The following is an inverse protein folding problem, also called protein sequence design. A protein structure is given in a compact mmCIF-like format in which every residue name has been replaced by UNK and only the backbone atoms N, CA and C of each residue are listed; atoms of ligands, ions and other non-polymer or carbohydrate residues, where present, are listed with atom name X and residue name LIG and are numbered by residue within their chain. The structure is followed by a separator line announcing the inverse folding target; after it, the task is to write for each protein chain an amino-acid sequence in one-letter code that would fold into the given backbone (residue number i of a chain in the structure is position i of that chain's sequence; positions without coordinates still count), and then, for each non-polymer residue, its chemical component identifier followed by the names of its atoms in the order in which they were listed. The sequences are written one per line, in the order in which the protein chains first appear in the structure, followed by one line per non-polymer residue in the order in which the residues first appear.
data_IF_458591798350
#
_entry.id   IF_458591798350
#
_cell.length_a   1.000
_cell.length_b   1.000
_cell.length_c   1.000
_cell.angle_alpha   90.00
_cell.angle_beta   90.00
_cell.angle_gamma   90.00
#
_symmetry.space_group_name_H-M   'P 1'
#
loop_
_entity.id
_entity.type
_entity.pdbx_description
1 polymer ?
#
# COMPACT_ATOMS: atom_id res chain seq x y z
N UNK A 1 -17.02 5.56 -10.73
CA UNK A 1 -15.11 5.12 -11.10
C UNK A 1 -15.50 4.14 -9.65
N UNK A 2 -14.65 2.74 -9.87
CA UNK A 2 -13.93 1.93 -9.28
C UNK A 2 -12.73 1.90 -8.84
N UNK A 3 -11.72 1.62 -7.25
CA UNK A 3 -10.63 1.72 -8.01
C UNK A 3 -10.32 -0.07 -6.89
N UNK A 4 -9.60 -0.69 -7.33
CA UNK A 4 -8.93 -1.90 -6.77
C UNK A 4 -7.40 -1.25 -6.27
N UNK A 5 -7.76 -1.14 -4.73
CA UNK A 5 -6.28 -0.62 -4.10
C UNK A 5 -5.60 -2.25 -3.90
N UNK A 6 -4.62 -2.01 -4.38
CA UNK A 6 -3.55 -3.77 -4.00
C UNK A 6 -2.23 -3.16 -3.27
N UNK A 7 -2.11 -3.92 -1.94
CA UNK A 7 -0.56 -3.46 -1.28
C UNK A 7 0.17 -4.80 -2.52
N UNK A 8 1.42 -4.26 -2.67
CA UNK A 8 2.21 -4.86 -2.93
C UNK A 8 2.53 -6.51 -2.37
N UNK A 9 3.36 -7.39 -3.05
CA UNK A 9 3.74 -8.50 -2.98
C UNK A 9 4.82 -9.00 -1.87
N UNK A 10 5.03 -10.09 -1.32
CA UNK A 10 6.38 -10.52 -0.32
C UNK A 10 7.99 -10.07 -1.03
N UNK A 11 8.82 -9.49 0.05
CA UNK A 11 9.50 -9.58 -0.29
C UNK A 11 11.04 -9.86 0.18
N UNK A 12 11.58 -9.93 0.25
CA UNK A 12 13.17 -10.75 1.23
C UNK A 12 12.87 -10.00 2.37
N UNK A 13 12.99 -8.54 2.80
CA UNK A 13 13.10 -8.00 3.70
C UNK A 13 11.75 -8.24 5.04
N UNK A 14 10.79 -8.54 4.10
CA UNK A 14 9.76 -8.88 5.17
C UNK A 14 9.71 -10.19 5.90
N UNK A 15 10.49 -11.25 5.34
CA UNK A 15 10.98 -12.63 6.52
C UNK A 15 11.99 -12.33 7.34
N UNK A 16 12.89 -11.53 6.96
CA UNK A 16 13.71 -11.36 7.95
C UNK A 16 13.43 -9.77 8.77
N UNK A 17 12.07 -9.43 8.52
CA UNK A 17 11.41 -8.48 8.92
C UNK A 17 12.24 -7.26 9.26
N UNK A 18 12.86 -6.21 7.81
CA UNK A 18 13.61 -5.17 7.94
C UNK A 18 12.69 -4.25 7.82
N UNK A 19 12.88 -2.66 8.38
CA UNK A 19 12.39 -1.82 7.64
C UNK A 19 12.53 -1.38 6.19
N UNK A 20 11.57 -1.06 5.33
CA UNK A 20 11.47 -0.81 4.08
C UNK A 20 10.66 0.32 4.17
N UNK A 21 10.77 1.36 3.62
CA UNK A 21 10.57 2.30 2.95
C UNK A 21 10.80 2.58 1.32
N UNK A 22 11.65 3.53 1.38
CA UNK A 22 12.05 3.99 -0.30
C UNK A 22 13.37 3.09 -0.95
N UNK A 23 13.84 2.64 0.05
CA UNK A 23 14.85 1.51 -1.07
C UNK A 23 14.25 0.34 -1.18
N UNK A 24 14.62 0.28 -2.86
CA UNK A 24 13.85 -0.32 -3.78
C UNK A 24 14.15 -1.99 -4.03
N UNK A 25 13.84 -2.76 -3.21
CA UNK A 25 13.92 -4.52 -3.67
C UNK A 25 13.03 -4.74 -3.76
N UNK A 26 12.93 -5.97 -5.32
CA UNK A 26 11.95 -6.57 -5.79
C UNK A 26 11.30 -7.19 -5.07
N UNK A 27 10.41 -8.23 -5.54
CA UNK A 27 9.16 -9.17 -4.93
C UNK A 27 10.25 -10.78 -5.16
N UNK A 28 10.04 -11.37 -4.08
CA UNK A 28 10.31 -12.71 -3.28
C UNK A 28 9.42 -13.81 -4.23
N UNK A 29 10.08 -14.94 -4.81
CA UNK A 29 9.15 -15.40 -5.48
C UNK A 29 7.53 -16.01 -4.61
N UNK A 30 7.48 -16.09 -3.63
CA UNK A 30 6.17 -15.98 -2.48
C UNK A 30 5.64 -14.55 -3.13
N UNK A 31 6.16 -13.49 -3.11
CA UNK A 31 5.30 -12.58 -3.93
C UNK A 31 4.97 -12.60 -4.76
N UNK A 32 5.66 -13.14 -6.08
CA UNK A 32 4.87 -13.19 -7.42
C UNK A 32 4.17 -14.01 -7.21
N UNK A 33 4.63 -15.25 -6.37
CA UNK A 33 2.90 -16.46 -6.41
C UNK A 33 1.29 -16.11 -5.63
N UNK A 34 1.77 -14.55 -4.45
CA UNK A 34 0.85 -13.77 -4.55
C UNK A 34 0.02 -13.64 -5.56
N UNK A 35 0.96 -12.67 -5.80
CA UNK A 35 0.33 -11.58 -7.11
C UNK A 35 -0.64 -11.95 -8.11
N UNK A 36 0.41 -13.40 -8.62
CA UNK A 36 -0.27 -14.65 -9.48
C UNK A 36 -1.54 -15.17 -8.87
N UNK A 37 -2.01 -14.95 -7.46
CA UNK A 37 -3.31 -15.34 -7.17
C UNK A 37 -4.46 -14.32 -7.01
N UNK A 38 -3.92 -13.48 -6.99
CA UNK A 38 -4.46 -12.05 -6.46
C UNK A 38 -4.84 -12.07 -8.56
N UNK A 39 -4.49 -12.24 -9.53
CA UNK A 39 -4.49 -11.81 -10.67
C UNK A 39 -5.58 -13.07 -11.41
N UNK A 40 -5.71 -14.42 -10.64
CA UNK A 40 -6.64 -14.87 -11.17
C UNK A 40 -7.60 -14.45 -10.59
N UNK A 41 -7.70 -13.99 -9.14
CA UNK A 41 -9.00 -14.01 -8.92
C UNK A 41 -9.59 -12.87 -9.36
N UNK A 42 -8.82 -11.50 -10.29
CA UNK A 42 -9.36 -10.64 -10.69
C UNK A 42 -9.25 -10.48 -12.32
N UNK A 43 -9.19 -11.92 -12.84
CA UNK A 43 -9.35 -12.35 -13.97
C UNK A 43 -10.61 -11.57 -14.85
N UNK A 44 -11.41 -11.50 -14.24
CA UNK A 44 -12.72 -11.13 -15.10
C UNK A 44 -13.48 -9.59 -14.43
N UNK A 45 -12.74 -9.45 -14.17
CA UNK A 45 -12.47 -7.88 -13.26
C UNK A 45 -12.32 -7.06 -14.25
N UNK A 46 -13.39 -5.76 -15.21
CA UNK A 46 -12.95 -5.34 -15.76
C UNK A 46 -11.60 -4.22 -15.14
N UNK A 47 -10.54 -4.14 -15.54
CA UNK A 47 -9.49 -3.07 -15.24
C UNK A 47 -9.55 -2.04 -16.92
N UNK A 48 -9.72 -0.60 -16.53
CA UNK A 48 -9.55 -0.05 -18.05
C UNK A 48 -8.16 0.95 -17.50
N UNK A 49 -7.46 1.12 -16.56
CA UNK A 49 -6.42 1.96 -16.11
C UNK A 49 -5.65 1.65 -15.02
N UNK A 50 -4.02 1.30 -14.84
CA UNK A 50 -3.59 0.76 -13.78
C UNK A 50 -2.31 2.58 -13.26
N UNK A 51 -2.61 2.34 -12.12
CA UNK A 51 -1.55 3.41 -11.73
C UNK A 51 -0.48 2.97 -10.12
N UNK A 52 0.51 2.83 -10.52
CA UNK A 52 1.59 2.23 -9.26
C UNK A 52 2.54 3.28 -8.63
N UNK A 53 2.90 2.69 -7.53
CA UNK A 53 4.23 3.11 -6.83
C UNK A 53 5.30 2.89 -8.03
N UNK A 54 5.91 3.81 -8.44
CA UNK A 54 7.05 3.87 -8.79
C UNK A 54 8.37 3.03 -8.29
N UNK A 55 8.37 2.02 -7.41
CA UNK A 55 8.74 1.43 -6.73
C UNK A 55 8.22 -0.17 -7.35
N UNK A 56 9.67 -0.87 -7.60
CA UNK A 56 9.53 -2.37 -7.99
C UNK A 56 9.03 -3.06 -7.75
N UNK A 57 8.64 -3.00 -6.48
CA UNK A 57 7.74 -3.90 -6.07
C UNK A 57 6.01 -4.14 -6.26
N UNK A 58 5.96 -2.75 -6.16
CA UNK A 58 4.61 -2.18 -6.27
C UNK A 58 4.32 -2.47 -8.09
N UNK A 59 5.23 -1.81 -9.09
CA UNK A 59 5.59 -1.90 -10.23
C UNK A 59 5.25 -3.26 -10.97
N UNK A 60 6.02 -3.87 -10.21
CA UNK A 60 6.59 -5.54 -10.48
C UNK A 60 4.62 -6.43 -9.83
N UNK A 61 3.76 -6.23 -9.28
CA UNK A 61 2.39 -6.84 -8.53
C UNK A 61 1.89 -6.39 -9.22
N UNK A 62 1.31 -4.81 -9.68
CA UNK A 62 0.71 -4.61 -11.24
C UNK A 62 1.14 -5.10 -12.39
N UNK A 63 1.95 -5.29 -12.54
CA UNK A 63 2.51 -5.95 -13.64
C UNK A 63 1.81 -7.40 -14.09
N UNK A 64 2.15 -8.15 -12.81
CA UNK A 64 1.50 -9.95 -12.96
C UNK A 64 0.23 -9.61 -12.66
N UNK A 65 -0.65 -8.40 -11.94
CA UNK A 65 -1.91 -9.08 -11.75
C UNK A 65 -2.71 -8.28 -13.57
N UNK A 66 -2.01 -7.47 -13.86
CA UNK A 66 -2.28 -7.12 -15.47
C UNK A 66 -2.41 -8.19 -16.33
N UNK A 67 -1.28 -9.06 -16.32
CA UNK A 67 -0.23 -10.50 -17.16
C UNK A 67 -0.29 -9.59 -18.46
N UNK A 68 -1.60 -10.21 -19.36
CA UNK A 68 -1.34 -10.28 -20.62
C UNK A 68 -2.21 -8.84 -21.64
N UNK A 69 -2.86 -8.36 -20.77
CA UNK A 69 -3.88 -7.33 -20.94
C UNK A 69 -3.25 -6.02 -21.29
N UNK A 70 -3.55 -5.38 -22.19
CA UNK A 70 -3.13 -3.81 -22.82
C UNK A 70 -3.71 -2.93 -22.10
N UNK A 71 -3.25 -2.87 -21.06
CA UNK A 71 -3.64 -1.49 -20.10
C UNK A 71 -2.74 -1.02 -19.94
N UNK A 72 -3.14 0.53 -19.51
CA UNK A 72 -2.16 1.84 -19.64
C UNK A 72 -1.84 1.51 -18.27
N UNK A 73 -0.17 1.64 -18.07
CA UNK A 73 0.01 1.67 -16.61
C UNK A 73 1.21 2.56 -16.20
N UNK A 74 0.61 3.43 -15.47
CA UNK A 74 0.86 4.94 -15.22
C UNK A 74 2.05 4.95 -13.75
N UNK A 75 2.85 5.74 -13.29
CA UNK A 75 3.33 5.43 -12.17
C UNK A 75 3.13 7.17 -11.17
N UNK A 76 2.56 7.18 -10.26
CA UNK A 76 2.93 7.93 -9.14
C UNK A 76 3.05 7.92 -8.31
N UNK A 77 4.55 8.97 -7.63
CA UNK A 77 5.20 9.12 -6.97
C UNK A 77 4.15 9.66 -5.40
N UNK A 78 3.35 9.96 -5.44
CA UNK A 78 2.27 9.88 -4.12
C UNK A 78 1.62 8.65 -3.72
N UNK A 79 1.75 7.42 -4.21
CA UNK A 79 1.54 6.27 -3.49
C UNK A 79 2.46 5.16 -3.11
N UNK A 80 3.84 5.97 -3.07
CA UNK A 80 4.75 5.62 -2.93
C UNK A 80 4.96 5.11 -1.22
N UNK A 81 5.60 4.24 -0.52
CA UNK A 81 5.98 4.18 0.88
C UNK A 81 6.20 4.92 1.48
N UNK A 82 5.72 5.01 2.29
CA UNK A 82 6.76 6.22 3.55
C UNK A 82 7.99 6.03 3.22
N UNK A 83 9.03 7.13 3.73
CA UNK A 83 10.23 6.70 3.71
C UNK A 83 10.59 6.75 5.39
N UNK A 84 11.33 5.96 5.38
CA UNK A 84 11.95 5.66 6.79
C UNK A 84 13.51 6.26 7.17
N UNK A 85 14.40 6.92 6.04
CA UNK A 85 15.14 7.54 6.08
C UNK A 85 15.81 6.83 6.65
N UNK A 86 16.90 7.05 7.52
CA UNK A 86 17.91 6.30 8.80
C UNK A 86 17.64 4.81 9.10
N UNK A 87 16.19 4.97 8.76
CA UNK A 87 15.89 3.63 9.65
C UNK A 87 15.79 2.47 8.51
N UNK A 88 15.59 3.04 7.55
CA UNK A 88 16.03 1.70 6.50
C UNK A 88 16.68 0.51 6.36
N UNK A 89 16.27 -0.24 6.67
CA UNK A 89 17.33 -1.86 6.43
C UNK A 89 17.72 -2.20 8.12
N UNK A 90 16.87 -1.17 9.23
CA UNK A 90 17.16 -1.47 10.59
C UNK A 90 16.09 -2.93 10.88
N UNK A 91 16.46 -3.71 11.87
CA UNK A 91 15.75 -5.08 12.04
C UNK A 91 14.59 -4.51 12.82
N UNK A 92 13.05 -4.90 12.54
CA UNK A 92 12.15 -4.58 13.25
C UNK A 92 12.25 -5.57 14.91
N UNK A 93 12.87 -6.08 15.03
CA UNK A 93 13.57 -7.28 15.82
C UNK A 93 14.36 -7.06 17.04
N UNK A 94 14.65 -5.76 16.38
CA UNK A 94 16.12 -5.54 17.22
C UNK A 94 16.25 -4.88 19.07
N UNK A 95 16.82 -5.24 20.02
CA UNK A 95 16.39 -4.84 21.17
C UNK A 95 17.07 -3.51 21.57
N UNK A 96 18.01 -3.03 20.05
CA UNK A 96 18.54 -2.14 20.40
C UNK A 96 17.74 -0.48 20.39
N UNK A 97 18.26 0.23 20.68
CA UNK A 97 17.21 1.96 20.97
C UNK A 97 16.98 2.24 19.43
N UNK A 98 17.39 1.99 18.32
CA UNK A 98 16.88 2.68 16.93
C UNK A 98 15.51 1.25 16.89
N UNK A 99 15.66 -0.02 16.69
CA UNK A 99 14.76 -0.72 16.35
C UNK A 99 13.37 -0.70 17.51
N UNK A 100 14.10 -0.51 18.91
CA UNK A 100 12.73 0.16 19.42
C UNK A 100 11.91 1.36 19.05
N UNK A 101 12.77 2.57 19.00
CA UNK A 101 12.15 4.07 18.83
C UNK A 101 11.38 3.60 16.75
N UNK A 102 11.60 2.49 16.46
CA UNK A 102 10.93 1.96 15.02
C UNK A 102 9.72 1.23 15.33
N UNK A 103 9.56 0.53 16.54
CA UNK A 103 8.35 0.10 16.70
C UNK A 103 7.34 0.63 17.25
N UNK A 104 7.39 1.52 17.59
CA UNK A 104 6.70 2.64 17.62
C UNK A 104 5.69 3.32 16.87
N UNK A 105 6.22 2.96 15.76
CA UNK A 105 5.34 3.33 14.04
C UNK A 105 4.13 2.56 14.23
N UNK A 106 4.39 1.49 14.63
CA UNK A 106 3.39 0.28 14.83
C UNK A 106 2.36 0.35 15.94
N UNK A 107 2.92 0.30 17.32
CA UNK A 107 2.55 0.30 18.45
C UNK A 107 2.10 1.33 18.87
N UNK A 108 2.59 2.45 19.05
CA UNK A 108 2.48 3.83 19.40
C UNK A 108 2.53 4.94 18.31
N UNK A 109 1.65 4.89 17.33
CA UNK A 109 2.10 6.23 16.11
C UNK A 109 2.16 7.37 16.50
N UNK A 110 1.53 7.88 17.31
CA UNK A 110 1.70 9.30 17.91
C UNK A 110 3.07 9.68 18.83
N UNK A 111 3.64 8.52 19.58
CA UNK A 111 5.06 8.41 19.89
C UNK A 111 5.71 8.58 18.83
N UNK A 112 6.02 7.98 17.72
CA UNK A 112 6.62 7.79 16.54
C UNK A 112 7.06 9.23 16.35
N UNK A 113 8.41 9.33 16.18
CA UNK A 113 9.21 10.32 16.16
C UNK A 113 10.13 9.99 14.57
N UNK A 114 10.12 10.63 13.67
CA UNK A 114 10.46 10.45 11.80
C UNK A 114 11.95 10.80 12.12
N UNK A 115 12.87 10.03 11.89
CA UNK A 115 14.25 10.20 12.11
C UNK A 115 14.44 10.86 10.68
N UNK A 116 16.05 11.37 11.00
CA UNK A 116 16.49 11.87 9.56
C UNK A 116 16.48 11.58 8.06
N UNK A 117 15.47 12.35 7.61
CA UNK A 117 15.19 12.23 5.97
C UNK A 117 13.98 11.25 5.66
N UNK A 118 13.76 10.72 6.99
CA UNK A 118 12.17 9.93 6.57
C UNK A 118 11.04 11.18 6.36
N UNK A 119 9.98 10.62 5.88
CA UNK A 119 8.97 11.23 6.11
C UNK A 119 7.74 10.87 7.17
N UNK A 120 7.31 11.89 7.48
CA UNK A 120 6.08 11.59 8.66
C UNK A 120 4.57 11.18 8.25
N UNK A 121 4.22 10.81 9.53
CA UNK A 121 2.67 9.94 9.06
C UNK A 121 1.61 11.22 8.37
N UNK A 122 1.82 12.48 8.61
CA UNK A 122 1.07 13.76 8.42
C UNK A 122 1.52 14.02 7.18
N UNK A 123 2.80 14.14 6.42
CA UNK A 123 3.04 14.40 5.29
C UNK A 123 2.62 13.00 4.02
N UNK A 124 2.97 12.01 4.75
CA UNK A 124 1.85 10.45 3.86
C UNK A 124 0.62 11.25 3.82
N UNK A 125 -0.32 11.29 4.72
CA UNK A 125 -1.35 11.54 4.52
C UNK A 125 -2.21 12.82 3.24
N UNK A 126 -0.94 13.98 3.06
CA UNK A 126 -1.08 14.90 2.80
C UNK A 126 -0.79 14.66 1.36
N UNK A 127 0.49 13.71 0.87
CA UNK A 127 0.35 13.72 -0.49
C UNK A 127 -0.39 12.14 -1.32
N UNK A 128 -0.76 11.32 0.21
CA UNK A 128 -1.96 10.39 -0.55
C UNK A 128 -3.31 11.16 -0.75
N UNK A 129 -3.55 11.96 -0.04
CA UNK A 129 -4.61 12.72 0.02
C UNK A 129 -4.88 13.79 -1.17
N UNK A 130 -3.81 14.31 -1.70
CA UNK A 130 -3.93 14.91 -3.20
C UNK A 130 -3.67 14.10 -4.28
N UNK A 131 -3.07 13.08 -4.51
CA UNK A 131 -4.11 11.83 -4.96
C UNK A 131 -5.09 11.45 -5.07
N UNK A 132 -5.59 11.19 -3.79
CA UNK A 132 -7.37 10.66 -4.16
C UNK A 132 -8.32 12.03 -4.33
N UNK A 133 -7.54 13.29 -4.39
CA UNK A 133 -8.17 14.55 -4.58
C UNK A 133 -8.24 14.52 -6.24
N UNK A 134 -7.31 14.15 -6.54
CA UNK A 134 -6.97 14.19 -8.41
C UNK A 134 -8.06 12.76 -9.02
N UNK A 135 -7.78 12.25 -8.26
CA UNK A 135 -8.67 10.88 -9.08
C UNK A 135 -10.33 11.18 -8.78
N UNK A 136 -11.15 11.98 -7.83
CA UNK A 136 -12.24 12.39 -7.42
C UNK A 136 -12.94 13.56 -8.27
N UNK A 137 -11.62 14.01 -8.87
CA UNK A 137 -11.98 15.40 -10.03
C UNK A 137 -11.76 15.35 -11.17
N UNK A 138 -10.69 14.15 -11.78
CA UNK A 138 -10.47 13.95 -13.01
C UNK A 138 -11.63 13.60 -13.68
N UNK A 139 -12.51 14.22 -14.60
CA UNK A 139 -13.51 13.87 -15.38
C UNK A 139 -13.38 12.18 -16.32
N UNK A 140 -11.92 12.52 -17.05
CA UNK A 140 -11.74 10.94 -18.36
C UNK A 140 -11.87 10.26 -17.48
N UNK A 141 -11.91 10.08 -15.98
CA UNK A 141 -11.61 8.81 -15.13
C UNK A 141 -13.14 8.32 -14.65
N UNK A 142 -13.84 9.73 -14.43
CA UNK A 142 -15.48 9.11 -13.63
C UNK A 142 -16.02 7.29 -14.22
N UNK A 143 -15.94 7.15 -15.22
CA UNK A 143 -16.18 5.96 -15.86
C UNK A 143 -15.35 4.71 -16.00
N UNK A 144 -13.97 4.75 -15.27
CA UNK A 144 -13.14 3.67 -15.51
C UNK A 144 -12.77 3.09 -14.12
N UNK A 145 -12.32 1.78 -13.86
CA UNK A 145 -11.90 0.61 -13.14
C UNK A 145 -10.47 0.91 -13.48
N UNK A 146 -10.44 1.06 -11.95
CA UNK A 146 -8.73 1.43 -11.53
C UNK A 146 -8.44 0.74 -10.69
N UNK A 147 -7.13 -0.01 -11.42
CA UNK A 147 -6.00 -0.65 -10.17
C UNK A 147 -5.06 0.13 -9.71
N UNK A 148 -5.05 0.25 -8.38
CA UNK A 148 -3.90 1.32 -7.61
C UNK A 148 -2.71 -0.34 -7.41
N UNK A 149 -1.39 0.38 -7.81
CA UNK A 149 -0.55 -0.97 -6.89
C UNK A 149 -0.18 -0.09 -5.89
N UNK A 150 -0.07 -0.05 -4.58
CA UNK A 150 1.28 0.52 -3.62
C UNK A 150 1.70 -0.20 -2.41
N UNK A 151 1.91 0.12 -1.28
CA UNK A 151 2.09 -0.22 0.29
C UNK A 151 1.46 -0.68 1.30
N UNK A 152 1.99 -0.97 2.06
CA UNK A 152 1.60 -0.71 3.49
C UNK A 152 0.56 0.39 4.50
N UNK A 153 1.75 1.18 4.47
CA UNK A 153 1.54 2.50 4.90
C UNK A 153 0.23 3.32 4.54
N UNK A 154 1.24 4.03 2.68
CA UNK A 154 0.38 4.59 1.88
C UNK A 154 -1.20 4.09 1.68
N UNK A 155 -1.34 3.08 1.19
CA UNK A 155 -2.63 2.51 1.07
C UNK A 155 -3.36 2.41 2.44
N UNK A 156 -2.91 2.30 3.55
CA UNK A 156 -3.65 2.45 5.41
C UNK A 156 -3.76 4.49 5.30
N UNK A 157 -2.69 5.31 5.01
CA UNK A 157 -3.50 6.69 4.77
C UNK A 157 -4.42 7.04 3.21
N UNK A 158 -4.29 6.47 2.50
CA UNK A 158 -5.19 6.88 1.86
C UNK A 158 -6.63 6.10 2.07
N UNK A 159 -6.93 4.68 2.73
CA UNK A 159 -7.71 4.44 3.44
C UNK A 159 -8.51 5.42 4.34
N UNK A 160 -7.79 5.67 5.26
CA UNK A 160 -7.96 6.58 6.51
C UNK A 160 -8.72 8.07 6.17
N UNK A 161 -7.66 8.44 5.03
CA UNK A 161 -8.43 9.66 4.61
C UNK A 161 -9.96 9.49 3.58
N UNK A 162 -9.97 8.00 3.04
CA UNK A 162 -11.79 7.79 2.48
C UNK A 162 -12.91 7.87 3.79
N UNK A 163 -12.35 7.61 5.28
CA UNK A 163 -13.27 7.30 6.44
C UNK A 163 -13.33 8.48 7.17
N UNK A 164 -12.25 9.74 6.88
CA UNK A 164 -12.36 10.84 7.10
C UNK A 164 -11.91 10.74 8.41
N UNK A 165 -10.73 9.63 8.67
CA UNK A 165 -9.71 9.44 10.13
C UNK A 165 -8.35 9.60 9.77
N UNK A 166 -8.04 10.80 10.03
CA UNK A 166 -6.58 11.34 10.01
C UNK A 166 -6.08 11.36 11.25
N UNK A 167 -6.15 10.78 12.56
CA UNK A 167 -5.43 10.73 13.62
C UNK A 167 -4.15 9.97 13.49
N UNK A 168 -2.96 10.35 13.84
CA UNK A 168 -1.86 9.80 14.06
C UNK A 168 -1.93 8.78 15.19
N UNK A 169 -2.05 8.85 15.94
CA UNK A 169 -2.35 7.85 17.38
C UNK A 169 -3.20 6.50 16.36
N UNK A 170 -4.33 7.03 15.74
CA UNK A 170 -4.90 5.64 15.44
C UNK A 170 -4.36 5.05 14.04
N UNK A 171 -3.92 5.28 13.44
CA UNK A 171 -3.14 5.49 12.27
C UNK A 171 -3.40 4.37 11.70
N UNK A 172 -2.73 2.99 11.99
CA UNK A 172 -3.24 1.40 12.11
C UNK A 172 -4.43 1.14 11.93
N UNK A 173 -5.50 1.74 12.70
CA UNK A 173 -6.70 1.32 13.01
C UNK A 173 -7.13 -0.33 13.66
N UNK A 174 -6.44 -0.92 12.91
CA UNK A 174 -6.88 -2.74 12.89
C UNK A 174 -5.46 -2.92 13.00
N UNK A 175 -4.65 -3.18 11.23
CA UNK A 175 -3.41 -4.08 11.24
C UNK A 175 -3.27 -3.18 9.87
N UNK A 176 -1.92 -3.55 9.34
CA UNK A 176 -1.30 -3.90 8.13
C UNK A 176 -1.88 -4.15 7.52
N UNK A 177 -2.20 -4.13 6.06
CA UNK A 177 -3.17 -4.96 5.17
C UNK A 177 -2.36 -6.19 4.57
N UNK A 178 -2.82 -7.17 4.19
CA UNK A 178 -1.72 -8.42 3.83
C UNK A 178 -1.23 -7.41 2.57
N UNK A 179 -0.02 -8.87 2.14
CA UNK A 179 0.37 -8.25 1.19
C UNK A 179 -0.58 -9.12 -0.37
N UNK A 180 -0.39 -8.60 -1.29
CA UNK A 180 -1.69 -8.99 -2.46
C UNK A 180 -3.19 -8.80 -2.12
N UNK A 181 -3.45 -8.60 -1.02
CA UNK A 181 -4.53 -8.20 -0.90
C UNK A 181 -5.38 -6.63 -1.29
N UNK A 182 -6.99 -6.80 -1.59
CA UNK A 182 -7.47 -5.53 -2.71
C UNK A 182 -8.34 -5.23 -1.44
N UNK A 183 -8.83 -3.87 -1.75
CA UNK A 183 -9.88 -2.82 -1.51
C UNK A 183 -10.41 -1.91 -2.26
N UNK A 184 -11.47 -2.52 -2.65
CA UNK A 184 -12.40 -2.08 -3.57
C UNK A 184 -13.30 -0.79 -3.00
N UNK A 185 -13.15 0.37 -3.43
CA UNK A 185 -13.67 1.83 -3.18
C UNK A 185 -14.17 2.42 -4.54
N UNK A 186 -15.51 2.85 -4.32
CA UNK A 186 -16.33 2.69 -4.98
C UNK A 186 -16.22 4.28 -5.11
N UNK A 187 -16.36 5.30 -6.50
CA UNK A 187 -16.67 7.13 -6.35
C UNK A 187 -17.79 7.20 -6.95
N UNK A 188 -18.60 7.59 -6.55
CA UNK A 188 -19.63 8.36 -7.06
C UNK A 188 -20.01 9.94 -6.66
N UNK A 189 -20.03 11.03 -7.52
CA UNK A 189 -20.18 11.63 -7.80
C UNK A 189 -18.91 13.07 -6.80
N UNK A 190 -18.16 12.09 -7.13
CA UNK A 190 -16.62 12.88 -6.01
C UNK A 190 -16.85 12.20 -4.86
N UNK A 191 -17.46 11.46 -4.36
CA UNK A 191 -17.55 11.03 -3.13
C UNK A 191 -17.01 9.43 -2.97
N UNK A 192 -15.41 8.90 -2.39
CA UNK A 192 -15.12 8.11 -2.11
C UNK A 192 -15.93 7.13 -1.34
N UNK A 193 -16.29 5.72 -0.94
CA UNK A 193 -16.58 4.61 -0.16
C UNK A 193 -16.19 3.66 -0.15
N UNK A 194 -14.96 2.51 0.50
CA UNK A 194 -15.13 1.65 1.32
C UNK A 194 -15.71 0.63 0.80
N UNK A 195 -15.71 -0.48 -0.03
CA UNK A 195 -16.93 -1.30 -0.29
C UNK A 195 -16.86 -3.00 0.06
N UNK A 196 -15.64 -3.15 -0.03
CA UNK A 196 -14.59 -4.49 0.25
C UNK A 196 -13.59 -4.02 0.69
N UNK A 197 -13.09 -4.92 1.73
CA UNK A 197 -12.04 -4.58 2.11
C UNK A 197 -11.01 -5.57 2.65
N UNK A 198 -9.51 -5.59 2.18
CA UNK A 198 -8.57 -6.88 2.64
C UNK A 198 -8.78 -8.08 1.91
N UNK A 199 -9.51 -8.46 0.50
CA UNK A 199 -9.87 -9.24 0.40
C UNK A 199 -8.46 -10.06 -0.57
N UNK A 200 -8.79 -11.06 0.19
CA UNK A 200 -7.65 -12.10 -0.79
C UNK A 200 -7.43 -12.84 -1.29
N UNK A 201 -7.14 -13.43 -2.40
CA UNK A 201 -7.76 -14.78 -3.13
C UNK A 201 -6.51 -15.78 -3.80
N UNK A 202 -5.82 -15.93 -2.46
CA UNK A 202 -4.90 -17.13 -2.16
C UNK A 202 -5.29 -17.65 -0.93
N UNK A 203 -5.09 -19.16 -0.89
CA UNK A 203 -5.24 -20.16 0.42
C UNK A 203 -4.18 -19.93 1.33
N UNK A 204 -3.08 -19.63 1.19
CA UNK A 204 -1.90 -19.90 2.10
C UNK A 204 -2.51 -18.63 3.39
N UNK A 205 -2.01 -18.79 4.63
CA UNK A 205 -1.48 -18.21 5.67
C UNK A 205 -1.73 -17.00 5.60
N UNK A 206 -1.99 -15.89 5.79
CA UNK A 206 -1.93 -14.50 6.37
C UNK A 206 -0.42 -14.47 6.85
N UNK A 207 0.22 -13.94 6.50
CA UNK A 207 1.76 -13.52 6.76
C UNK A 207 1.76 -12.15 7.57
N UNK A 208 1.52 -12.12 8.71
CA UNK A 208 1.19 -10.36 9.28
C UNK A 208 2.42 -9.94 9.77
N UNK A 209 2.78 -8.68 9.40
CA UNK A 209 3.93 -7.99 9.64
C UNK A 209 4.36 -7.42 10.90
N UNK A 210 2.84 -7.30 11.86
CA UNK A 210 2.81 -6.40 12.77
C UNK A 210 3.05 -7.31 14.28
N UNK A 211 2.97 -8.67 13.89
CA UNK A 211 3.06 -9.58 15.22
C UNK A 211 4.68 -9.37 15.57
N UNK A 212 4.90 -8.41 16.32
CA UNK A 212 6.34 -8.17 17.31
C UNK A 212 5.89 -8.41 18.82
#
# INVERSE_FOLDING_TARGET
MVLYVVRHGEKDWNKVKRVQGHTDIPLNEYGRHLARETAKGLKETRIDLAITSPLIRAKETAQIILGTRQIPLLEDPRIKEIGFGEYEGVSCNGEDPVSRAFRLFFNAPGEYIAPKGAETIEELYERTGDFLKELCEKEEWQQKNILISTHGAAMTALLNRIRGSLSVESFWQEKVPPNCSVTTVQIENGVPCIVRENEIFYKEKVRQWNTV
#
